data_IF_450862790109
#
_entry.id   IF_450862790109
#
_cell.length_a   1.000
_cell.length_b   1.000
_cell.length_c   1.000
_cell.angle_alpha   90.00
_cell.angle_beta   90.00
_cell.angle_gamma   90.00
#
_symmetry.space_group_name_H-M   'P 1'
#
loop_
_entity.id
_entity.type
_entity.pdbx_description
1 polymer ?
#
# COMPACT_ATOMS: atom_id res chain seq x y z
N UNK A 1 -9.20 6.78 -12.96
CA UNK A 1 -9.16 8.05 -12.03
C UNK A 1 -10.11 7.73 -10.70
N UNK A 2 -9.51 7.82 -9.99
CA UNK A 2 -10.17 7.55 -8.62
C UNK A 2 -11.52 8.43 -8.06
N UNK A 3 -12.56 8.09 -7.70
CA UNK A 3 -13.76 8.60 -7.39
C UNK A 3 -14.24 8.27 -6.25
N UNK A 4 -15.43 8.96 -5.57
CA UNK A 4 -15.80 8.48 -4.13
C UNK A 4 -16.64 7.66 -4.56
N UNK A 5 -17.40 6.81 -5.62
CA UNK A 5 -18.05 5.71 -5.65
C UNK A 5 -17.20 4.81 -5.66
N UNK A 6 -16.20 4.97 -6.23
CA UNK A 6 -15.26 3.81 -6.41
C UNK A 6 -14.14 3.94 -5.02
N UNK A 7 -14.07 5.03 -4.11
CA UNK A 7 -13.64 4.50 -2.72
C UNK A 7 -14.87 3.41 -1.52
N UNK A 8 -16.12 4.11 -1.54
CA UNK A 8 -17.78 3.92 -1.76
C UNK A 8 -17.40 2.12 -1.74
N UNK A 9 -17.35 1.59 -2.69
CA UNK A 9 -17.35 0.25 -3.65
C UNK A 9 -15.75 -0.64 -2.90
N UNK A 10 -15.05 0.19 -2.20
CA UNK A 10 -13.68 -0.48 -2.13
C UNK A 10 -13.80 -0.72 -0.79
N UNK A 11 -14.45 0.54 0.35
CA UNK A 11 -14.94 0.36 1.24
C UNK A 11 -15.92 -0.85 2.03
N UNK A 12 -16.55 -1.28 1.34
CA UNK A 12 -17.92 -1.90 1.51
C UNK A 12 -16.93 -3.24 0.98
N UNK A 13 -15.94 -3.37 0.25
CA UNK A 13 -15.39 -5.04 -0.74
C UNK A 13 -14.29 -5.41 0.39
N UNK A 14 -13.47 -4.52 1.00
CA UNK A 14 -12.57 -4.91 1.92
C UNK A 14 -12.98 -5.39 3.19
N UNK A 15 -14.18 -4.58 3.88
CA UNK A 15 -14.77 -4.70 5.43
C UNK A 15 -15.05 -6.52 4.80
N UNK A 16 -15.30 -7.24 4.06
CA UNK A 16 -15.90 -8.36 4.03
C UNK A 16 -14.43 -9.45 4.63
N UNK A 17 -12.96 -8.94 4.48
CA UNK A 17 -11.90 -9.21 4.96
C UNK A 17 -10.55 -9.07 5.73
N UNK A 18 -11.23 -7.59 6.50
CA UNK A 18 -10.09 -6.83 6.67
C UNK A 18 -10.63 -7.05 8.41
N UNK A 19 -9.53 -7.13 9.26
CA UNK A 19 -9.89 -6.79 10.56
C UNK A 19 -10.45 -5.38 10.95
N UNK A 20 -11.53 -4.66 11.56
CA UNK A 20 -11.58 -3.93 12.20
C UNK A 20 -11.05 -3.24 13.14
N UNK A 21 -9.94 -2.38 12.48
CA UNK A 21 -8.57 -1.76 12.98
C UNK A 21 -9.33 -0.34 14.02
N UNK A 22 -9.82 -0.37 15.08
CA UNK A 22 -10.15 1.07 15.40
C UNK A 22 -9.55 2.00 15.86
N UNK A 23 -9.54 3.09 15.94
CA UNK A 23 -9.07 3.98 16.44
C UNK A 23 -8.62 4.02 17.58
N UNK A 24 -7.20 3.96 18.18
CA UNK A 24 -7.10 3.73 19.60
C UNK A 24 -6.47 5.27 20.23
N UNK A 25 -7.22 5.52 21.35
CA UNK A 25 -6.55 7.10 21.97
C UNK A 25 -5.41 6.84 22.14
N UNK A 26 -3.92 7.39 22.03
CA UNK A 26 -3.00 7.96 22.83
C UNK A 26 -2.45 8.54 23.71
N UNK A 27 -2.86 8.46 25.27
CA UNK A 27 -2.83 9.16 26.31
C UNK A 27 -1.26 9.72 26.20
N UNK A 28 -0.44 8.99 25.88
CA UNK A 28 1.42 9.40 26.19
C UNK A 28 1.47 9.87 25.15
N UNK A 29 1.02 9.64 23.50
CA UNK A 29 1.28 10.86 22.56
C UNK A 29 0.61 12.38 22.39
N UNK A 30 -0.52 12.24 23.33
CA UNK A 30 -1.30 13.06 23.76
C UNK A 30 -0.65 14.39 24.49
N UNK A 31 -0.18 13.52 25.47
CA UNK A 31 -0.08 14.43 26.30
C UNK A 31 1.74 15.27 25.83
N UNK A 32 2.54 14.22 25.26
CA UNK A 32 3.74 14.83 24.87
C UNK A 32 3.51 16.08 23.55
N UNK A 33 1.98 15.91 23.01
CA UNK A 33 1.91 16.63 21.55
C UNK A 33 0.79 18.26 22.43
N UNK A 34 0.04 18.04 23.05
CA UNK A 34 -0.86 18.60 23.30
C UNK A 34 -1.95 18.82 22.73
N UNK A 35 -2.19 17.39 21.84
CA UNK A 35 -3.38 17.37 20.43
C UNK A 35 -4.24 16.31 21.11
N UNK A 36 -4.96 15.64 20.72
CA UNK A 36 -6.01 14.47 20.78
C UNK A 36 -5.44 13.37 19.75
N UNK A 37 -4.02 12.50 20.29
CA UNK A 37 -3.79 11.77 18.94
C UNK A 37 -4.50 10.18 19.09
N UNK A 38 -4.95 10.19 18.00
CA UNK A 38 -5.29 8.40 17.78
C UNK A 38 -4.45 7.91 16.31
N UNK A 39 -4.23 6.82 17.34
CA UNK A 39 -3.74 5.55 16.31
C UNK A 39 -4.29 4.24 15.33
N UNK A 40 -4.17 4.90 14.00
CA UNK A 40 -5.32 3.70 13.47
C UNK A 40 -4.22 2.26 13.25
N UNK A 41 -4.34 1.05 14.06
CA UNK A 41 -3.45 -0.09 13.90
C UNK A 41 -3.41 -1.08 13.02
N UNK A 42 -2.90 -0.37 11.67
CA UNK A 42 -2.68 -1.24 10.60
C UNK A 42 -1.82 -2.61 10.75
N UNK A 43 -1.26 -2.67 11.21
CA UNK A 43 -0.19 -3.78 11.90
C UNK A 43 -1.37 -5.01 12.79
N UNK A 44 -2.63 -4.67 13.12
CA UNK A 44 -3.27 -5.54 13.39
C UNK A 44 -4.10 -5.96 11.83
N UNK A 45 -3.81 -6.41 11.00
CA UNK A 45 -4.62 -6.79 9.92
C UNK A 45 -4.36 -8.31 9.74
N UNK A 46 -4.88 -9.23 9.42
CA UNK A 46 -4.46 -10.47 8.79
C UNK A 46 -3.00 -10.95 7.98
N UNK A 47 -2.22 -10.02 7.77
CA UNK A 47 -1.26 -10.01 6.92
C UNK A 47 -0.61 -9.16 8.19
N UNK A 48 -0.92 -8.67 8.63
CA UNK A 48 0.71 -7.86 9.61
C UNK A 48 0.50 -6.19 9.31
N UNK A 49 -0.47 -5.90 8.20
CA UNK A 49 -0.18 -4.57 7.48
C UNK A 49 -1.43 -4.44 6.52
N UNK A 50 -1.12 -3.23 6.09
CA UNK A 50 -2.68 -2.61 5.35
C UNK A 50 -2.77 -3.08 3.78
N UNK A 51 -1.31 -3.51 3.43
CA UNK A 51 -1.73 -4.43 2.11
C UNK A 51 -2.76 -4.92 1.45
N UNK A 52 -3.47 -5.41 2.70
CA UNK A 52 -4.55 -6.48 2.36
C UNK A 52 -5.32 -5.40 1.45
N UNK A 53 -5.60 -4.08 1.94
CA UNK A 53 -7.12 -3.77 1.53
C UNK A 53 -6.62 -3.75 0.03
N UNK A 54 -5.94 -3.02 -0.46
CA UNK A 54 -5.67 -2.50 -2.15
C UNK A 54 -5.41 -3.98 -2.85
N UNK A 55 -4.32 -4.90 -2.41
CA UNK A 55 -4.58 -5.84 -2.93
C UNK A 55 -5.99 -6.78 -3.04
N UNK A 56 -6.66 -6.72 -2.01
CA UNK A 56 -8.46 -7.42 -2.30
C UNK A 56 -9.14 -6.21 -3.11
N UNK A 57 -8.90 -5.34 -2.92
CA UNK A 57 -9.75 -4.49 -3.80
C UNK A 57 -9.30 -4.57 -5.34
N UNK A 58 -8.00 -4.53 -5.57
CA UNK A 58 -7.36 -4.72 -7.00
C UNK A 58 -7.91 -6.38 -7.72
N UNK A 59 -7.86 -6.96 -6.62
CA UNK A 59 -8.10 -8.03 -7.29
C UNK A 59 -9.67 -8.73 -7.64
N UNK A 60 -10.17 -7.79 -7.22
CA UNK A 60 -11.97 -7.65 -6.64
C UNK A 60 -12.70 -7.17 -8.20
N UNK A 61 -11.77 -5.69 -8.30
CA UNK A 61 -12.32 -5.11 -9.57
C UNK A 61 -11.59 -6.36 -11.21
N UNK A 62 -10.67 -7.39 -11.30
CA UNK A 62 -10.64 -7.95 -11.90
C UNK A 62 -11.96 -8.45 -12.58
N UNK A 63 -11.85 -8.93 -14.17
CA UNK A 63 -12.55 -9.83 -14.31
C UNK A 63 -12.13 -11.10 -14.34
N UNK A 64 -13.57 -12.15 -14.18
CA UNK A 64 -13.20 -13.64 -13.86
C UNK A 64 -12.08 -13.87 -15.38
N UNK A 65 -11.61 -13.54 -16.21
CA UNK A 65 -10.97 -14.23 -17.21
C UNK A 65 -10.00 -13.74 -16.55
N UNK A 66 -9.54 -12.52 -16.56
CA UNK A 66 -8.17 -11.95 -15.33
C UNK A 66 -7.46 -12.90 -14.36
N UNK A 67 -8.69 -13.17 -13.95
CA UNK A 67 -8.50 -14.22 -12.09
C UNK A 67 -7.78 -15.23 -12.51
N UNK A 68 -9.04 -15.98 -13.25
CA UNK A 68 -8.26 -17.35 -13.76
C UNK A 68 -7.22 -17.67 -14.80
N UNK A 69 -6.75 -16.55 -15.41
CA UNK A 69 -5.42 -16.26 -15.71
C UNK A 69 -3.85 -16.71 -14.94
N UNK A 70 -4.62 -16.07 -13.60
CA UNK A 70 -3.79 -16.15 -12.75
C UNK A 70 -2.96 -14.55 -12.25
N UNK A 71 -2.48 -14.58 -10.99
CA UNK A 71 -1.56 -13.21 -10.60
C UNK A 71 -0.43 -13.32 -10.51
N UNK A 72 0.18 -12.09 -10.71
CA UNK A 72 1.50 -11.98 -10.14
C UNK A 72 1.70 -10.63 -9.49
N UNK A 73 3.02 -11.03 -8.69
CA UNK A 73 3.68 -9.49 -8.19
C UNK A 73 5.41 -10.04 -7.59
N UNK A 74 5.90 -8.94 -7.80
CA UNK A 74 7.11 -9.09 -7.14
C UNK A 74 7.40 -8.30 -5.39
N UNK A 75 7.67 -9.50 -4.55
CA UNK A 75 7.46 -8.35 -3.12
C UNK A 75 7.89 -9.66 -2.21
N UNK A 76 8.86 -9.60 -1.73
CA UNK A 76 9.29 -10.30 0.24
C UNK A 76 8.53 -9.89 1.07
N UNK A 77 7.73 -8.72 1.18
CA UNK A 77 7.12 -8.38 2.40
C UNK A 77 5.30 -8.20 2.43
N UNK A 78 4.95 -7.17 2.94
CA UNK A 78 3.94 -7.13 3.30
C UNK A 78 2.66 -6.95 2.40
N UNK A 79 3.22 -6.84 0.90
CA UNK A 79 2.16 -6.37 -0.34
C UNK A 79 2.46 -8.22 -0.83
N UNK A 80 3.38 -8.90 -0.77
CA UNK A 80 2.98 -10.86 -1.04
C UNK A 80 2.46 -11.10 -0.05
N UNK A 81 2.18 -10.62 1.02
CA UNK A 81 1.37 -11.69 1.81
C UNK A 81 0.10 -11.07 1.46
N UNK A 82 -0.32 -9.71 1.51
CA UNK A 82 -1.53 -9.11 0.76
C UNK A 82 -2.37 -9.67 -0.24
N UNK A 83 -2.12 -9.72 -1.53
CA UNK A 83 -1.56 -10.79 -2.55
C UNK A 83 -2.03 -12.26 -2.38
N UNK A 84 -1.45 -12.71 -1.67
CA UNK A 84 -1.85 -14.02 -1.51
C UNK A 84 -2.79 -14.42 -0.66
N UNK A 85 -3.02 -13.49 0.22
CA UNK A 85 -4.40 -13.77 1.12
C UNK A 85 -5.89 -13.45 0.28
N UNK A 86 -5.46 -12.02 -0.71
CA UNK A 86 -6.54 -12.05 -1.26
C UNK A 86 -6.86 -12.78 -2.78
N UNK A 87 -5.81 -13.20 -3.45
CA UNK A 87 -5.95 -14.51 -4.40
C UNK A 87 -6.17 -16.00 -3.76
N UNK A 88 -6.64 -16.14 -2.52
CA UNK A 88 -6.90 -17.54 -2.10
C UNK A 88 -8.21 -17.07 -1.52
N UNK A 89 -8.76 -15.44 -1.31
CA UNK A 89 -10.60 -15.42 -0.75
C UNK A 89 -11.03 -15.10 -1.58
N UNK A 90 -10.69 -14.93 -3.35
CA UNK A 90 -11.18 -14.90 -4.43
C UNK A 90 -11.23 -16.12 -5.17
N UNK A 91 -10.16 -17.18 -4.43
CA UNK A 91 -10.16 -18.19 -5.38
C UNK A 91 -9.40 -18.64 -6.35
N UNK A 92 -8.39 -17.68 -6.72
CA UNK A 92 -7.42 -17.57 -7.81
C UNK A 92 -5.76 -18.09 -7.29
N UNK A 93 -5.54 -18.44 -8.37
CA UNK A 93 -4.11 -18.71 -8.24
C UNK A 93 -2.63 -17.29 -7.97
N UNK A 94 -1.86 -17.02 -7.25
CA UNK A 94 -0.72 -15.79 -7.50
C UNK A 94 0.33 -16.45 -7.41
N UNK A 95 1.56 -16.33 -8.12
CA UNK A 95 2.92 -16.27 -7.69
C UNK A 95 3.71 -15.43 -7.48
N UNK A 96 4.03 -15.29 -6.60
CA UNK A 96 5.03 -14.28 -5.27
C UNK A 96 6.31 -14.50 -5.91
N UNK A 97 7.44 -13.80 -6.66
CA UNK A 97 8.39 -13.69 -7.19
C UNK A 97 9.46 -12.59 -6.31
N UNK A 98 10.25 -13.35 -5.46
CA UNK A 98 11.12 -12.42 -4.22
C UNK A 98 12.62 -12.86 -4.70
N UNK A 99 13.30 -12.51 -4.24
CA UNK A 99 14.45 -12.51 -4.05
C UNK A 99 15.04 -13.66 -3.42
N UNK A 100 16.42 -14.57 -3.95
CA UNK A 100 16.79 -15.52 -3.42
C UNK A 100 17.28 -15.56 -2.40
N UNK A 101 17.94 -14.30 -1.69
CA UNK A 101 18.28 -13.88 -0.01
C UNK A 101 17.21 -13.74 1.10
N UNK A 102 15.57 -13.92 0.36
CA UNK A 102 14.44 -13.85 1.38
C UNK A 102 14.44 -14.51 2.18
N UNK A 103 14.40 -14.13 3.88
CA UNK A 103 14.21 -14.85 4.63
C UNK A 103 12.91 -15.84 4.66
N UNK A 104 13.75 -17.44 5.39
CA UNK A 104 12.71 -18.69 5.18
C UNK A 104 11.21 -17.94 5.91
N UNK A 105 11.45 -17.17 7.32
CA UNK A 105 10.14 -16.82 7.29
C UNK A 105 9.41 -16.05 6.54
N UNK A 106 9.43 -15.39 6.22
CA UNK A 106 8.95 -14.83 4.79
C UNK A 106 8.02 -15.15 3.56
N UNK A 107 8.72 -16.22 3.02
CA UNK A 107 8.65 -17.30 2.13
C UNK A 107 7.49 -17.68 3.07
N UNK A 108 7.85 -18.88 3.96
CA UNK A 108 6.71 -19.97 4.49
C UNK A 108 5.54 -19.05 4.55
N UNK A 109 5.53 -17.46 4.99
CA UNK A 109 3.97 -17.35 5.29
C UNK A 109 3.63 -16.53 4.74
N UNK A 110 4.20 -16.41 3.04
CA UNK A 110 3.52 -16.31 2.05
C UNK A 110 2.89 -17.55 1.45
N UNK A 111 3.37 -18.69 1.41
CA UNK A 111 3.02 -19.77 0.86
C UNK A 111 1.68 -20.75 2.09
N UNK A 112 1.91 -20.12 3.07
CA UNK A 112 0.88 -20.78 3.94
C UNK A 112 -0.85 -19.78 3.35
N UNK A 113 -0.58 -18.36 2.94
CA UNK A 113 -1.86 -17.92 1.68
C UNK A 113 -1.83 -18.96 1.16
N UNK A 114 -1.52 -20.12 0.23
CA UNK A 114 -1.79 -20.53 -0.82
C UNK A 114 -1.18 -20.21 -2.04
N UNK A 115 0.07 -19.41 -1.89
CA UNK A 115 0.47 -18.92 -2.76
C UNK A 115 1.62 -19.63 -3.45
N UNK A 116 2.31 -19.68 -5.05
CA UNK A 116 3.80 -20.34 -5.37
C UNK A 116 4.37 -19.12 -5.05
N UNK A 117 5.62 -19.69 -4.78
CA UNK A 117 6.67 -18.22 -4.26
C UNK A 117 7.48 -18.91 -5.00
N UNK A 118 8.65 -18.10 -6.06
CA UNK A 118 8.97 -17.93 -6.76
C UNK A 118 10.81 -17.45 -6.35
N UNK A 119 12.29 -17.96 -6.31
CA UNK A 119 12.98 -17.20 -5.79
C UNK A 119 13.75 -17.11 -7.34
N UNK A 120 14.24 -15.71 -7.18
CA UNK A 120 15.16 -15.21 -8.32
C UNK A 120 15.54 -13.81 -7.88
N UNK A 121 17.04 -13.83 -8.94
CA UNK A 121 17.32 -13.09 -8.50
C UNK A 121 18.05 -12.46 -7.32
N UNK A 122 19.48 -11.95 -6.85
CA UNK A 122 19.88 -11.33 -5.59
C UNK A 122 18.94 -9.99 -5.02
N UNK A 123 18.37 -9.08 -5.77
CA UNK A 123 17.68 -7.90 -5.44
C UNK A 123 16.81 -7.43 -5.73
N UNK A 124 15.71 -6.61 -5.48
CA UNK A 124 14.16 -6.73 -5.71
C UNK A 124 14.16 -6.37 -7.00
N UNK A 125 14.67 -5.25 -7.69
CA UNK A 125 14.41 -5.27 -9.28
C UNK A 125 14.99 -6.38 -10.20
N UNK A 126 16.09 -7.64 -9.99
CA UNK A 126 15.68 -8.89 -10.72
C UNK A 126 14.28 -9.62 -9.98
N UNK A 127 13.88 -9.70 -9.25
CA UNK A 127 12.84 -10.38 -8.76
C UNK A 127 11.67 -9.32 -9.58
N UNK A 128 11.38 -8.09 -9.66
CA UNK A 128 10.73 -7.20 -10.49
C UNK A 128 10.38 -7.93 -11.89
N UNK A 129 11.71 -7.55 -12.46
CA UNK A 129 12.35 -7.99 -13.99
C UNK A 129 11.86 -9.64 -14.64
N UNK A 130 11.82 -10.37 -13.28
CA UNK A 130 11.55 -11.66 -13.62
C UNK A 130 10.14 -11.53 -13.75
N UNK A 131 9.33 -11.02 -12.44
CA UNK A 131 8.34 -11.48 -12.37
C UNK A 131 7.19 -10.47 -13.70
N UNK A 132 7.75 -9.54 -13.89
CA UNK A 132 6.99 -8.86 -15.44
C UNK A 132 7.22 -9.75 -16.35
N UNK A 133 8.71 -10.41 -17.09
CA UNK A 133 8.48 -11.48 -17.30
C UNK A 133 7.78 -12.74 -18.11
N UNK A 134 7.63 -13.17 -16.49
CA UNK A 134 6.57 -14.52 -16.41
C UNK A 134 4.99 -13.72 -16.91
N UNK A 135 4.55 -12.23 -16.37
CA UNK A 135 3.62 -12.11 -16.45
C UNK A 135 3.31 -11.54 -18.18
N UNK A 136 4.08 -11.27 -18.73
CA UNK A 136 3.91 -11.79 -20.25
C UNK A 136 4.09 -12.54 -20.71
N UNK A 137 4.71 -13.78 -20.97
CA UNK A 137 4.63 -15.51 -21.18
C UNK A 137 3.64 -16.21 -20.86
N UNK A 138 2.77 -15.83 -19.16
CA UNK A 138 1.87 -16.84 -19.44
C UNK A 138 0.38 -15.89 -18.99
N UNK A 139 0.67 -14.54 -19.50
CA UNK A 139 -0.68 -13.73 -19.68
C UNK A 139 -1.14 -13.17 -17.71
N UNK A 140 -0.23 -13.48 -16.97
CA UNK A 140 -0.94 -12.83 -15.72
C UNK A 140 -0.92 -11.84 -15.40
N UNK A 141 -1.74 -11.20 -14.01
CA UNK A 141 -2.57 -10.06 -13.92
C UNK A 141 -1.37 -9.63 -13.16
N UNK A 142 -0.57 -8.48 -13.76
CA UNK A 142 0.43 -8.07 -12.62
C UNK A 142 -0.09 -7.37 -11.45
N UNK A 143 -0.11 -7.43 -10.47
CA UNK A 143 -0.64 -6.77 -8.86
C UNK A 143 0.61 -5.60 -8.39
N UNK A 144 0.52 -4.26 -8.63
CA UNK A 144 2.01 -3.74 -8.58
C UNK A 144 1.75 -3.01 -6.54
N UNK A 145 2.83 -3.20 -5.84
CA UNK A 145 2.79 -2.84 -4.90
C UNK A 145 1.99 -1.35 -4.02
N UNK A 146 2.22 0.06 -5.27
CA UNK A 146 1.77 0.50 -5.22
C UNK A 146 1.58 1.73 -6.10
N UNK A 147 1.70 1.39 -7.41
CA UNK A 147 1.92 1.83 -8.94
C UNK A 147 0.70 1.58 -9.58
N UNK A 148 -0.24 1.21 -8.59
CA UNK A 148 -1.53 1.44 -9.17
C UNK A 148 -2.79 1.65 -8.78
N UNK A 149 -3.63 2.58 -9.21
CA UNK A 149 -4.84 3.50 -9.22
C UNK A 149 -5.65 2.72 -7.84
N UNK A 150 -6.18 1.82 -8.35
CA UNK A 150 -7.33 0.73 -8.44
C UNK A 150 -6.62 0.05 -6.80
N UNK A 151 -5.60 -0.58 -6.26
CA UNK A 151 -4.60 -0.82 -5.19
C UNK A 151 -4.64 0.95 -4.41
N UNK A 152 -4.10 1.92 -4.81
CA UNK A 152 -4.42 2.91 -4.17
C UNK A 152 -5.82 2.97 -3.53
N UNK A 153 -6.69 3.23 -4.29
CA UNK A 153 -8.32 3.05 -3.94
C UNK A 153 -8.76 1.92 -2.59
N UNK A 154 -8.55 1.15 -2.94
CA UNK A 154 -8.25 0.24 -2.02
C UNK A 154 -7.77 0.52 -0.38
N UNK A 155 -6.73 1.07 -0.65
CA UNK A 155 -5.80 1.98 0.62
C UNK A 155 -6.80 2.85 1.38
N UNK A 156 -7.23 3.80 0.45
CA UNK A 156 -8.07 4.43 1.17
C UNK A 156 -9.19 4.57 1.79
N UNK A 157 -9.75 3.12 1.42
CA UNK A 157 -10.37 2.86 3.03
C UNK A 157 -10.57 2.96 4.26
N UNK A 158 -8.83 3.14 4.48
CA UNK A 158 -8.66 3.44 5.85
C UNK A 158 -8.81 4.72 6.24
N UNK A 159 -9.21 5.85 4.90
CA UNK A 159 -9.54 7.14 5.30
C UNK A 159 -11.25 7.31 5.90
N UNK A 160 -11.92 6.37 4.79
CA UNK A 160 -13.01 6.35 5.48
C UNK A 160 -13.53 5.70 6.45
N UNK A 161 -12.89 4.61 7.08
CA UNK A 161 -12.98 4.31 8.17
C UNK A 161 -12.52 5.48 9.81
N UNK A 162 -11.27 6.09 9.38
CA UNK A 162 -11.42 6.76 10.49
C UNK A 162 -12.31 8.98 10.42
N UNK A 163 -12.63 9.00 9.04
CA UNK A 163 -13.80 9.59 9.15
C UNK A 163 -15.33 8.82 9.49
N UNK A 164 -15.15 8.06 9.53
CA UNK A 164 -16.65 7.63 10.07
C UNK A 164 -16.65 7.70 11.28
N UNK A 165 -15.08 7.54 12.19
CA UNK A 165 -15.12 6.98 13.71
C UNK A 165 -14.74 8.07 13.99
N UNK A 166 -13.69 9.42 13.36
CA UNK A 166 -13.89 10.74 14.14
C UNK A 166 -14.28 11.96 13.28
N UNK A 167 -15.13 12.17 12.81
CA UNK A 167 -15.25 13.26 12.17
C UNK A 167 -15.13 14.18 12.25
N UNK A 168 -14.64 14.82 13.12
CA UNK A 168 -13.71 16.05 13.49
C UNK A 168 -11.96 15.46 13.65
N UNK A 169 -11.79 14.99 12.78
CA UNK A 169 -10.14 14.86 12.29
C UNK A 169 -9.69 16.01 11.86
N UNK A 170 -8.68 16.66 11.80
CA UNK A 170 -7.81 17.60 12.02
C UNK A 170 -6.88 17.47 10.57
N UNK A 171 -6.13 16.07 11.20
CA UNK A 171 -4.53 15.74 10.69
C UNK A 171 -4.58 14.62 10.60
N UNK A 172 -4.52 13.81 9.87
CA UNK A 172 -4.31 12.64 9.59
C UNK A 172 -2.71 12.59 8.51
N UNK A 173 -1.70 11.79 9.57
CA UNK A 173 -0.20 11.51 9.61
C UNK A 173 -0.22 10.24 8.97
N UNK A 174 0.84 10.20 7.67
CA UNK A 174 0.81 9.03 6.61
C UNK A 174 2.25 8.72 6.47
N UNK A 175 2.68 7.55 6.53
CA UNK A 175 4.05 6.74 5.67
C UNK A 175 4.10 7.02 4.89
N UNK A 176 5.12 7.16 3.72
CA UNK A 176 5.13 7.48 2.53
C UNK A 176 6.88 6.46 2.10
N UNK A 177 6.60 5.50 1.03
CA UNK A 177 7.31 4.80 0.61
C UNK A 177 6.72 5.20 -1.23
N UNK A 178 6.68 3.67 -1.71
CA UNK A 178 5.85 4.43 -3.37
C UNK A 178 4.56 5.17 -3.45
N UNK A 179 3.97 5.37 -2.48
CA UNK A 179 3.32 6.51 -2.31
C UNK A 179 1.77 5.90 -2.68
N UNK A 180 1.46 4.39 -2.89
CA UNK A 180 -0.35 4.32 -2.94
C UNK A 180 -0.97 4.34 -1.96
N UNK A 181 -0.09 4.14 -0.63
CA UNK A 181 -1.43 4.31 0.89
C UNK A 181 -1.57 5.98 1.28
N UNK A 182 -0.52 6.68 0.68
CA UNK A 182 -0.72 8.28 1.09
C UNK A 182 -1.65 8.96 -0.03
N UNK A 183 -1.29 8.46 -1.25
CA UNK A 183 -1.90 8.53 -2.36
C UNK A 183 -4.03 8.24 -2.20
N UNK A 184 -4.13 6.78 -1.84
CA UNK A 184 -5.52 6.51 -1.55
C UNK A 184 -6.12 7.40 -0.09
N UNK A 185 -5.35 8.29 0.68
CA UNK A 185 -5.98 7.95 2.31
C UNK A 185 -6.31 9.67 1.58
N UNK A 186 -5.18 10.06 1.23
CA UNK A 186 -5.48 11.72 0.97
C UNK A 186 -6.33 12.38 0.02
N UNK A 187 -6.56 11.49 -1.34
CA UNK A 187 -7.79 11.99 -2.07
C UNK A 187 -9.23 11.65 -1.38
N UNK A 188 -9.47 10.52 -0.86
CA UNK A 188 -10.71 10.24 -0.18
C UNK A 188 -10.65 11.53 0.44
N UNK A 189 -9.58 11.57 1.77
CA UNK A 189 -9.84 12.58 2.77
C UNK A 189 -10.00 14.13 2.16
N UNK A 190 -9.34 14.36 1.36
CA UNK A 190 -9.97 15.85 0.75
C UNK A 190 -11.60 15.26 0.17
N UNK A 191 -11.78 14.50 -0.49
CA UNK A 191 -12.55 14.21 -1.21
C UNK A 191 -13.95 14.33 0.19
N UNK A 192 -14.36 13.65 1.05
CA UNK A 192 -14.98 14.14 2.31
C UNK A 192 -14.90 15.01 3.10
N UNK A 193 -13.46 15.84 3.06
CA UNK A 193 -13.25 17.56 4.30
C UNK A 193 -12.18 18.05 3.81
N UNK A 194 -12.37 18.58 2.51
CA UNK A 194 -11.13 19.39 2.00
C UNK A 194 -10.40 19.85 3.56
N UNK A 195 -10.50 20.36 4.66
CA UNK A 195 -10.94 21.03 5.59
C UNK A 195 -8.97 19.92 6.44
N UNK A 196 -9.41 18.66 6.13
CA UNK A 196 -8.21 17.37 6.58
C UNK A 196 -7.28 17.93 5.95
N UNK A 197 -6.01 18.31 7.29
CA UNK A 197 -4.61 18.13 6.54
C UNK A 197 -4.31 17.22 6.33
N UNK A 198 -3.57 16.56 5.47
CA UNK A 198 -2.66 15.30 5.14
C UNK A 198 -0.85 15.57 4.98
N UNK A 199 -0.89 14.31 6.23
CA UNK A 199 0.82 15.20 6.38
C UNK A 199 1.79 14.04 5.86
N UNK A 200 2.11 13.59 5.06
CA UNK A 200 3.30 12.49 4.79
C UNK A 200 4.53 12.78 5.50
N UNK A 201 4.67 11.11 5.72
CA UNK A 201 6.51 10.89 6.98
C UNK A 201 7.28 10.31 6.25
N UNK A 202 8.29 10.84 5.82
CA UNK A 202 9.20 9.64 5.07
C UNK A 202 10.20 9.59 6.46
N UNK A 203 11.20 8.66 5.90
CA UNK A 203 12.08 8.88 6.33
C UNK A 203 13.33 9.21 5.62
N UNK A 204 14.17 10.18 6.39
CA UNK A 204 15.71 10.80 5.63
C UNK A 204 16.13 10.30 4.68
N UNK A 205 16.19 9.07 5.19
CA UNK A 205 17.16 7.96 4.33
C UNK A 205 16.68 7.44 3.26
N UNK A 206 15.34 7.65 2.99
CA UNK A 206 14.47 7.15 1.72
C UNK A 206 13.56 8.21 1.35
N UNK A 207 13.54 9.38 1.17
CA UNK A 207 12.87 10.51 0.93
C UNK A 207 12.62 10.29 -0.51
N UNK A 208 12.05 9.42 -1.25
CA UNK A 208 12.04 9.42 -2.61
C UNK A 208 10.86 10.00 -3.24
N UNK A 209 9.79 10.59 -2.04
CA UNK A 209 8.64 11.49 -2.73
C UNK A 209 8.72 12.98 -2.14
N UNK A 210 9.40 13.17 -1.52
CA UNK A 210 10.23 14.86 -1.36
C UNK A 210 10.88 14.78 -2.21
N UNK A 211 12.37 13.72 -2.90
CA UNK A 211 13.11 14.40 -3.99
C UNK A 211 12.18 14.31 -5.28
N UNK A 212 10.85 13.44 -5.58
CA UNK A 212 10.22 13.58 -7.00
C UNK A 212 9.42 14.91 -7.01
N UNK A 213 8.48 15.12 -5.75
CA UNK A 213 8.04 16.10 -5.60
C UNK A 213 8.80 17.60 -6.43
N UNK A 214 9.96 17.80 -5.47
CA UNK A 214 10.74 18.47 -5.53
C UNK A 214 11.26 18.50 -7.68
N UNK A 215 11.28 17.70 -8.01
CA UNK A 215 11.58 17.44 -9.60
C UNK A 215 10.96 17.50 -10.29
N UNK A 216 9.50 17.69 -9.60
CA UNK A 216 8.27 17.40 -11.04
C UNK A 216 7.77 16.49 -11.76
N UNK A 217 8.60 15.03 -11.26
CA UNK A 217 8.68 14.07 -11.91
C UNK A 217 9.05 12.89 -11.09
N UNK A 218 8.84 11.38 -11.04
CA UNK A 218 9.44 10.62 -10.49
C UNK A 218 10.81 10.36 -10.56
N UNK A 219 11.67 9.98 -9.85
CA UNK A 219 12.88 9.94 -9.59
C UNK A 219 13.53 9.21 -8.88
N UNK A 220 14.42 8.46 -9.30
CA UNK A 220 15.74 7.24 -8.78
C UNK A 220 16.20 7.58 -7.41
N UNK A 221 16.28 7.57 -6.28
CA UNK A 221 17.21 7.40 -5.35
C UNK A 221 18.77 6.49 -5.47
N UNK A 222 19.53 7.18 -5.37
CA UNK A 222 20.69 5.83 -5.66
C UNK A 222 20.57 5.09 -4.21
N UNK A 223 19.92 5.04 -3.13
CA UNK A 223 20.30 4.38 -2.34
C UNK A 223 18.62 4.93 -1.22
N UNK A 224 18.11 3.65 -0.15
CA UNK A 224 17.17 3.93 0.37
C UNK A 224 17.34 3.07 1.53
N UNK A 225 18.48 4.06 2.87
CA UNK A 225 18.46 3.39 3.69
C UNK A 225 18.12 3.76 5.45
N UNK A 226 17.14 3.24 6.05
CA UNK A 226 16.55 3.24 6.73
C UNK A 226 15.75 2.17 7.62
N UNK A 227 15.83 1.99 8.89
CA UNK A 227 15.04 0.96 9.72
C UNK A 227 13.54 0.73 9.44
N UNK A 228 12.85 1.44 8.50
CA UNK A 228 11.25 1.33 8.66
C UNK A 228 11.34 0.66 7.21
N UNK A 229 11.35 -0.46 6.91
CA UNK A 229 11.93 -1.30 5.96
C UNK A 229 10.77 -1.64 4.96
N UNK A 230 9.23 -1.39 4.87
CA UNK A 230 8.28 -1.01 4.26
C UNK A 230 7.94 0.25 4.00
N UNK A 231 9.13 1.24 4.08
CA UNK A 231 9.08 2.84 3.27
C UNK A 231 10.36 2.73 2.43
N UNK A 232 11.23 1.55 2.44
CA UNK A 232 12.00 1.83 1.84
C UNK A 232 11.88 1.47 0.42
N UNK A 233 11.82 2.63 -0.42
CA UNK A 233 10.91 2.78 -2.00
C UNK A 233 12.49 3.91 -2.26
N UNK A 234 13.01 3.34 -3.49
CA UNK A 234 14.34 4.46 -4.53
C UNK A 234 13.48 5.43 -4.97
N UNK A 235 12.01 4.79 -5.66
CA UNK A 235 11.54 5.22 -6.61
C UNK A 235 10.07 5.41 -6.38
N UNK A 236 9.39 6.39 -6.37
CA UNK A 236 7.78 6.70 -6.42
C UNK A 236 7.17 6.02 -7.31
N UNK A 237 5.78 5.23 -7.25
CA UNK A 237 5.02 5.63 -8.49
C UNK A 237 4.37 6.74 -8.93
N UNK A 238 4.91 7.06 -10.38
CA UNK A 238 4.52 7.76 -11.35
C UNK A 238 2.94 8.17 -11.31
N UNK A 239 2.06 7.00 -11.30
CA UNK A 239 0.23 7.24 -10.87
C UNK A 239 0.85 8.19 -9.88
N UNK A 240 1.20 8.11 -8.68
CA UNK A 240 1.06 8.81 -7.80
C UNK A 240 1.20 9.65 -7.05
N UNK A 241 2.11 10.49 -7.88
CA UNK A 241 2.66 11.73 -8.03
C UNK A 241 1.88 12.70 -8.11
N UNK A 242 1.18 12.69 -8.69
CA UNK A 242 0.01 13.91 -9.27
C UNK A 242 -1.29 13.87 -8.18
N UNK A 243 -1.58 12.70 -7.17
CA UNK A 243 -2.26 12.65 -6.64
C UNK A 243 -1.84 13.68 -5.01
N UNK A 244 -0.45 13.18 -4.65
CA UNK A 244 0.07 13.36 -3.83
C UNK A 244 0.67 15.20 -3.75
N UNK A 245 0.49 15.44 -5.32
CA UNK A 245 0.70 17.22 -5.59
C UNK A 245 -0.46 17.58 -5.19
N UNK A 246 -1.30 17.28 -5.47
CA UNK A 246 -2.54 17.68 -5.27
C UNK A 246 -3.25 17.39 -4.00
N UNK A 247 -3.17 16.84 -3.09
CA UNK A 247 -3.96 16.26 -1.95
C UNK A 247 -3.11 16.09 -0.92
N UNK A 248 -1.94 16.14 -0.74
CA UNK A 248 -0.99 16.32 0.12
C UNK A 248 -0.39 17.80 0.95
N UNK A 249 -0.85 17.91 2.29
CA UNK A 249 -0.70 19.30 2.92
C UNK A 249 1.06 19.68 2.89
N UNK A 250 1.44 18.58 3.31
CA UNK A 250 3.02 18.66 3.78
C UNK A 250 3.78 17.53 4.10
N UNK A 251 4.56 17.37 3.54
CA UNK A 251 5.64 16.09 4.20
C UNK A 251 6.89 16.62 4.83
N UNK A 252 7.38 15.22 6.07
CA UNK A 252 8.03 15.41 7.39
C UNK A 252 8.88 14.70 7.03
N UNK A 253 10.41 14.61 6.98
CA UNK A 253 11.32 13.67 7.20
C UNK A 253 12.05 13.52 8.48
N UNK A 254 11.90 12.43 8.78
CA UNK A 254 12.08 11.63 10.21
C UNK A 254 13.49 11.04 9.93
#
# INVERSE_FOLDING_TARGET
>A
MMTLEKFEEASELVKKVTNPTKLVFSEYLSTQTGAKVYLKPENMQHTGAYKIRGAYYKIGTLTEEERNRGLITASAGNHAQGVAFAAREFGCKATIVMPTVTPLIKVNRTKSYGAEVVLHGDVYDDAYQYACKLAEENGYTFVHPFNDLDVATGQGSIAMEIVQELPTVDYILVPIGGGGLITGVSTLAKMLNPKIKVIGVEPAGAASMTAALKAGEAVELDSANTIADGTAVKEVGDQNLPYVQENVDDILLV
#
